data_IF_302812417940
#
_entry.id   IF_302812417940
#
_cell.length_a   1.000
_cell.length_b   1.000
_cell.length_c   1.000
_cell.angle_alpha   90.00
_cell.angle_beta   90.00
_cell.angle_gamma   90.00
#
_symmetry.space_group_name_H-M   'P 1'
#
loop_
_entity.id
_entity.type
_entity.pdbx_description
1 polymer ?
#
# COMPACT_ATOMS: atom_id res chain seq x y z
N UNK A 1 -13.32 -8.10 9.32
CA UNK A 1 -12.58 -6.81 9.43
C UNK A 1 -11.70 -6.94 9.19
N UNK A 2 -10.36 -5.94 8.80
CA UNK A 2 -9.06 -6.87 8.94
C UNK A 2 -8.65 -6.55 9.94
N UNK A 3 -7.89 -7.33 10.27
CA UNK A 3 -6.98 -7.79 11.72
C UNK A 3 -6.47 -6.31 12.38
N UNK A 4 -5.51 -5.75 11.13
CA UNK A 4 -4.33 -4.94 11.06
C UNK A 4 -5.02 -3.14 11.29
N UNK A 5 -6.40 -2.83 10.72
CA UNK A 5 -6.77 -1.67 10.51
C UNK A 5 -7.60 -1.17 12.14
N UNK A 6 -8.43 -0.14 11.87
CA UNK A 6 -9.11 0.22 13.14
C UNK A 6 -9.91 1.50 12.39
N UNK A 7 -11.00 1.47 12.34
CA UNK A 7 -11.70 2.69 11.93
C UNK A 7 -11.79 3.51 12.77
N UNK A 8 -11.49 4.44 13.07
CA UNK A 8 -11.60 5.86 14.09
C UNK A 8 -12.83 6.67 13.62
N UNK A 9 -14.07 6.88 14.14
CA UNK A 9 -15.49 8.11 14.32
C UNK A 9 -15.05 9.33 14.16
N UNK A 10 -15.00 10.05 13.92
CA UNK A 10 -15.02 11.81 14.44
C UNK A 10 -16.06 12.59 13.99
N UNK A 11 -16.07 13.76 14.70
CA UNK A 11 -17.54 14.06 14.67
C UNK A 11 -17.65 14.96 13.26
N UNK A 12 -19.28 15.00 13.02
CA UNK A 12 -19.28 15.31 11.80
C UNK A 12 -19.39 14.31 10.16
N UNK A 13 -19.21 12.98 10.94
CA UNK A 13 -19.23 11.89 10.26
C UNK A 13 -18.22 11.45 9.15
N UNK A 14 -17.07 11.94 10.14
CA UNK A 14 -15.60 11.40 9.09
C UNK A 14 -15.03 10.67 9.86
N UNK A 15 -14.48 9.41 8.83
CA UNK A 15 -14.11 8.46 9.16
C UNK A 15 -12.70 8.64 8.40
N UNK A 16 -11.42 8.21 9.59
CA UNK A 16 -10.01 7.78 9.23
C UNK A 16 -9.64 5.98 9.62
N UNK A 17 -9.04 5.58 8.37
CA UNK A 17 -8.32 4.06 8.83
C UNK A 17 -7.57 4.64 9.35
N UNK A 18 -6.63 3.75 10.71
CA UNK A 18 -5.64 3.60 11.19
C UNK A 18 -5.53 2.28 10.77
N UNK A 19 -3.75 2.48 11.20
CA UNK A 19 -3.17 1.18 10.73
C UNK A 19 -2.69 1.10 12.20
N UNK A 20 -2.44 -0.21 12.53
CA UNK A 20 -2.57 -0.20 14.21
C UNK A 20 -1.62 -1.58 14.74
N UNK A 21 -1.52 -2.43 13.34
CA UNK A 21 -0.44 -3.48 13.42
C UNK A 21 -0.09 -3.51 11.83
N UNK A 22 1.39 -4.03 12.07
CA UNK A 22 1.75 -4.13 10.47
C UNK A 22 1.76 -5.38 10.01
N UNK A 23 1.34 -5.39 8.87
CA UNK A 23 0.79 -6.53 8.27
C UNK A 23 1.37 -7.65 7.43
N UNK A 24 3.07 -7.21 7.85
CA UNK A 24 4.03 -7.73 6.97
C UNK A 24 4.65 -9.06 8.44
N UNK A 25 4.94 -7.77 9.42
CA UNK A 25 5.63 -9.03 11.03
C UNK A 25 4.62 -8.68 12.28
N UNK A 26 3.18 -8.37 12.34
CA UNK A 26 2.81 -8.11 12.93
C UNK A 26 2.88 -6.96 14.35
N UNK A 27 3.82 -6.09 14.17
CA UNK A 27 4.50 -5.21 15.05
C UNK A 27 3.33 -4.41 15.54
N UNK A 28 3.06 -4.23 16.66
CA UNK A 28 1.90 -3.45 17.12
C UNK A 28 2.17 -1.88 17.36
N UNK A 29 1.85 -0.95 16.44
CA UNK A 29 2.33 0.46 16.21
C UNK A 29 1.60 1.55 17.27
N UNK A 30 2.57 2.12 17.93
CA UNK A 30 2.11 3.59 18.49
C UNK A 30 1.24 4.28 18.19
N UNK A 31 0.96 5.22 19.01
CA UNK A 31 -0.22 6.08 17.81
C UNK A 31 0.16 7.46 17.82
N UNK A 32 1.61 7.78 18.04
CA UNK A 32 2.81 8.79 16.98
C UNK A 32 3.93 8.59 16.27
N UNK A 33 4.13 6.71 16.13
CA UNK A 33 4.85 6.08 15.17
C UNK A 33 5.11 6.58 13.93
N UNK A 34 5.99 6.59 13.62
CA UNK A 34 5.67 7.49 12.12
C UNK A 34 6.17 5.54 10.97
N UNK A 35 4.79 4.92 11.04
CA UNK A 35 4.56 3.91 10.44
C UNK A 35 5.48 3.83 9.28
N UNK A 36 5.30 4.69 8.06
CA UNK A 36 6.08 4.68 7.26
C UNK A 36 7.77 4.37 7.25
N UNK A 37 8.42 4.80 8.35
CA UNK A 37 9.58 4.31 8.39
C UNK A 37 9.72 3.01 8.91
N UNK A 38 9.04 2.14 9.48
CA UNK A 38 8.49 0.43 10.00
C UNK A 38 8.42 0.34 8.55
N UNK A 39 7.70 0.51 7.69
CA UNK A 39 7.27 -0.12 6.55
C UNK A 39 8.61 -0.06 5.50
N UNK A 40 9.36 0.32 6.13
CA UNK A 40 10.38 0.47 5.07
C UNK A 40 11.13 -0.64 4.90
N UNK A 41 11.20 -0.88 6.42
CA UNK A 41 11.87 -2.21 6.71
C UNK A 41 12.08 -3.19 5.99
N UNK A 42 10.42 -3.39 5.85
CA UNK A 42 9.89 -4.85 4.78
C UNK A 42 10.17 -4.64 3.55
N UNK A 43 10.62 -5.72 2.95
CA UNK A 43 10.39 -5.85 1.43
C UNK A 43 9.03 -5.78 0.49
N UNK A 44 8.63 -6.19 -0.28
CA UNK A 44 7.53 -5.91 -0.93
C UNK A 44 6.76 -7.19 -0.51
N UNK A 45 7.59 -8.57 -0.54
CA UNK A 45 7.27 -10.02 -0.57
C UNK A 45 6.96 -10.11 0.51
N UNK A 46 7.02 -9.26 1.70
CA UNK A 46 6.72 -9.85 3.26
C UNK A 46 4.84 -9.22 3.52
N UNK A 47 4.43 -8.36 2.17
CA UNK A 47 3.57 -8.25 2.05
C UNK A 47 2.45 -8.69 1.01
N UNK A 48 3.27 -9.76 0.89
CA UNK A 48 2.68 -11.10 -0.85
C UNK A 48 2.79 -9.91 -1.88
N UNK A 49 3.54 -9.12 -2.20
CA UNK A 49 4.05 -8.79 -3.48
C UNK A 49 5.13 -8.76 -4.00
N UNK A 50 4.90 -8.79 -5.55
CA UNK A 50 6.05 -9.86 -6.34
C UNK A 50 7.35 -8.60 -5.66
N UNK A 51 8.90 -9.46 -5.88
CA UNK A 51 9.96 -8.38 -5.57
C UNK A 51 10.12 -7.18 -6.23
N UNK A 52 11.01 -6.42 -5.97
CA UNK A 52 11.12 -4.97 -6.61
C UNK A 52 11.79 -5.05 -7.46
N UNK A 53 10.90 -4.60 -8.91
CA UNK A 53 11.36 -4.63 -10.52
C UNK A 53 11.48 -6.11 -11.08
N UNK A 54 10.20 -6.15 -10.71
CA UNK A 54 9.38 -7.51 -11.45
C UNK A 54 8.02 -6.69 -11.88
N UNK A 55 7.94 -6.65 -12.93
CA UNK A 55 6.72 -6.12 -13.55
C UNK A 55 5.98 -6.80 -14.28
N UNK A 56 4.46 -6.64 -14.43
CA UNK A 56 3.91 -7.77 -15.06
C UNK A 56 3.79 -8.21 -16.41
N UNK A 57 3.99 -9.00 -17.21
CA UNK A 57 3.76 -8.35 -18.93
C UNK A 57 3.19 -7.33 -19.03
N UNK A 58 3.64 -6.58 -20.10
CA UNK A 58 3.08 -5.41 -20.57
C UNK A 58 3.00 -4.42 -19.72
N UNK A 59 3.70 -4.10 -18.22
CA UNK A 59 4.16 -2.68 -17.67
C UNK A 59 4.44 -2.12 -18.64
N UNK A 60 5.46 -1.84 -19.81
CA UNK A 60 5.72 -1.10 -20.60
C UNK A 60 4.79 -1.33 -21.98
N UNK A 61 3.72 -1.76 -21.92
CA UNK A 61 2.84 -1.63 -23.15
C UNK A 61 2.00 0.12 -22.92
N UNK A 62 1.89 0.47 -24.18
CA UNK A 62 1.39 2.09 -23.99
C UNK A 62 -0.40 1.31 -23.10
N UNK A 63 -0.47 2.46 -22.25
CA UNK A 63 -1.67 2.47 -21.41
C UNK A 63 -2.53 2.73 -22.68
N UNK A 64 -2.49 3.76 -23.95
CA UNK A 64 -3.36 3.29 -24.52
C UNK A 64 -3.00 2.95 -26.01
N UNK A 65 -3.17 1.74 -26.69
CA UNK A 65 -2.95 0.97 -27.89
C UNK A 65 -2.42 1.74 -28.70
N UNK A 66 -0.88 1.76 -28.85
CA UNK A 66 0.04 3.40 -29.83
C UNK A 66 -0.56 3.01 -31.01
N UNK A 67 -1.72 3.42 -31.71
CA UNK A 67 -1.56 4.53 -33.11
C UNK A 67 -1.15 5.74 -33.42
N UNK A 68 0.13 5.86 -33.28
CA UNK A 68 0.69 7.26 -33.74
C UNK A 68 -0.12 7.61 -35.05
N UNK A 69 -1.02 9.00 -35.03
CA UNK A 69 -1.56 9.11 -36.32
C UNK A 69 0.08 10.06 -37.19
N UNK A 70 0.53 9.09 -38.05
CA UNK A 70 1.37 9.34 -38.92
C UNK A 70 -0.05 10.50 -40.01
N UNK A 71 0.22 11.82 -40.18
CA UNK A 71 0.08 12.76 -41.23
C UNK A 71 1.25 13.44 -40.95
#
# INVERSE_FOLDING_TARGET
MSRYLRVVAYARGRQRVHLEICPACGYDYDRGEDRHEHIAEHAPEDFGLPPLGESSPGHDAPLFGGEARGD
#
